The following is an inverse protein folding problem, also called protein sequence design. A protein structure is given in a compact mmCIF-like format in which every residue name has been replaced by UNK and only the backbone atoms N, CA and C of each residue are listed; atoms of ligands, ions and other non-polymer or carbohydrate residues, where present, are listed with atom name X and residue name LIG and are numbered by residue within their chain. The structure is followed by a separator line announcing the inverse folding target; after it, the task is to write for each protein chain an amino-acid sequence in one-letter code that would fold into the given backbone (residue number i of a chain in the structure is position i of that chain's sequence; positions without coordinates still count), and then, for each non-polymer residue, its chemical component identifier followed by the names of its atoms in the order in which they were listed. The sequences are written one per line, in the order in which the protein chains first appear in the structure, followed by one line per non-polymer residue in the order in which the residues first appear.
data_IF_878426514543
#
_entry.id   IF_878426514543
#
_cell.length_a   1.000
_cell.length_b   1.000
_cell.length_c   1.000
_cell.angle_alpha   90.00
_cell.angle_beta   90.00
_cell.angle_gamma   90.00
#
_symmetry.space_group_name_H-M   'P 1'
#
loop_
_entity.id
_entity.type
_entity.pdbx_description
1 polymer ?
#
# COMPACT_ATOMS: atom_id res chain seq x y z
N UNK A 1 14.50 -11.46 -8.91
CA UNK A 1 14.14 -10.58 -7.94
C UNK A 1 12.48 -11.06 -8.19
N UNK A 2 12.60 -11.80 -6.91
CA UNK A 2 11.25 -12.14 -6.78
C UNK A 2 10.68 -10.79 -5.76
N UNK A 3 8.95 -10.84 -5.12
CA UNK A 3 8.72 -9.69 -4.72
C UNK A 3 9.75 -9.54 -2.97
N UNK A 4 9.55 -10.81 -2.66
CA UNK A 4 10.19 -11.03 -1.08
C UNK A 4 11.25 -10.44 -0.89
N UNK A 5 12.38 -10.93 -2.31
CA UNK A 5 13.75 -10.43 -1.90
C UNK A 5 14.04 -9.07 -2.21
N UNK A 6 12.73 -8.26 -3.01
CA UNK A 6 12.66 -6.88 -3.38
C UNK A 6 12.34 -6.16 -1.84
N UNK A 7 11.37 -6.63 -1.36
CA UNK A 7 10.66 -6.43 -0.11
C UNK A 7 11.88 -6.32 1.07
N UNK A 8 12.96 -7.40 1.18
CA UNK A 8 13.85 -7.82 2.35
C UNK A 8 14.63 -6.56 1.63
N UNK A 9 15.01 -6.27 0.56
CA UNK A 9 16.09 -5.28 0.05
C UNK A 9 15.78 -3.93 0.63
N UNK A 10 14.57 -3.39 0.09
CA UNK A 10 13.67 -2.49 0.42
C UNK A 10 13.54 -1.71 1.42
N UNK A 11 13.49 -2.83 2.68
CA UNK A 11 13.40 -2.37 4.12
C UNK A 11 14.78 -1.56 4.61
N UNK A 12 15.66 -2.16 4.26
CA UNK A 12 17.62 -1.78 4.37
C UNK A 12 17.58 -0.92 3.45
N UNK A 13 17.11 -0.31 2.16
CA UNK A 13 17.49 0.70 1.52
C UNK A 13 16.75 1.70 1.63
N UNK A 14 15.74 2.01 2.24
CA UNK A 14 14.74 3.35 2.67
C UNK A 14 13.36 3.07 1.47
N UNK A 15 12.86 2.11 1.18
CA UNK A 15 11.89 1.73 0.55
C UNK A 15 10.72 2.76 1.44
N UNK A 16 9.95 3.15 0.24
CA UNK A 16 8.68 3.43 1.35
C UNK A 16 7.80 2.52 1.78
N UNK A 17 7.36 2.62 2.93
CA UNK A 17 6.75 1.39 3.90
C UNK A 17 5.35 1.51 3.08
N UNK A 18 4.84 1.85 2.03
CA UNK A 18 3.30 1.85 1.87
C UNK A 18 3.78 0.73 0.11
N UNK A 19 4.65 1.43 -0.74
CA UNK A 19 5.38 0.88 -1.68
C UNK A 19 5.81 -0.20 -1.35
N UNK A 20 5.89 -0.77 0.01
CA UNK A 20 6.82 -1.94 -0.06
C UNK A 20 5.57 -3.14 1.07
N UNK A 21 4.44 -2.09 0.79
CA UNK A 21 3.28 -3.09 0.91
C UNK A 21 2.46 -3.16 -0.12
N UNK A 22 2.38 -2.44 -0.89
CA UNK A 22 1.24 -2.53 -2.47
C UNK A 22 2.44 -4.16 -3.15
N UNK A 23 3.82 -3.97 -3.16
CA UNK A 23 4.45 -4.75 -3.16
C UNK A 23 4.23 -6.53 -2.85
N UNK A 24 3.90 -6.39 -1.71
CA UNK A 24 3.95 -7.37 -0.84
C UNK A 24 2.53 -8.27 -1.70
N UNK A 25 1.42 -7.52 -1.61
CA UNK A 25 0.39 -7.55 -1.81
C UNK A 25 0.40 -7.56 -3.73
N UNK A 26 0.96 -7.39 -4.32
CA UNK A 26 0.92 -7.50 -5.73
C UNK A 26 2.15 -8.42 -6.08
N UNK A 27 2.03 -9.30 -6.05
CA UNK A 27 3.29 -10.48 -6.29
C UNK A 27 3.55 -10.57 -8.04
N UNK A 28 2.19 -10.15 -8.93
CA UNK A 28 2.22 -10.23 -10.26
C UNK A 28 3.52 -8.98 -10.74
N UNK A 29 3.72 -8.18 -9.96
CA UNK A 29 4.75 -6.87 -10.51
C UNK A 29 6.35 -7.27 -10.76
N UNK A 30 6.73 -8.87 -9.83
CA UNK A 30 7.81 -9.54 -10.06
C UNK A 30 7.70 -10.58 -11.33
N UNK A 31 7.07 -10.60 -12.33
CA UNK A 31 6.66 -11.88 -12.48
C UNK A 31 7.66 -11.75 -13.71
N UNK A 32 8.27 -12.37 -14.36
CA UNK A 32 8.97 -12.10 -16.07
C UNK A 32 7.69 -12.58 -16.90
N UNK A 33 7.90 -11.83 -18.34
CA UNK A 33 6.86 -12.06 -19.24
C UNK A 33 7.05 -13.56 -19.90
N UNK A 34 8.34 -14.46 -19.36
CA UNK A 34 8.44 -15.04 -20.25
C UNK A 34 7.18 -16.39 -19.17
N UNK A 35 6.90 -16.00 -17.89
CA UNK A 35 5.90 -16.97 -17.17
C UNK A 35 4.70 -16.64 -17.70
N UNK A 36 4.48 -15.23 -18.34
CA UNK A 36 3.47 -14.68 -18.84
C UNK A 36 2.73 -14.84 -20.39
N UNK A 37 1.90 -15.76 -20.48
CA UNK A 37 2.50 -16.49 -22.44
C UNK A 37 1.21 -15.17 -23.31
N UNK A 38 0.44 -14.55 -22.50
CA UNK A 38 -0.32 -13.63 -22.88
C UNK A 38 -0.52 -12.43 -22.46
N UNK A 39 -0.09 -11.38 -22.94
CA UNK A 39 -0.05 -10.11 -22.46
C UNK A 39 -0.81 -9.44 -21.84
N UNK A 40 -2.15 -9.91 -21.73
CA UNK A 40 -3.72 -9.25 -20.79
C UNK A 40 -3.55 -10.11 -19.56
N UNK A 41 -2.55 -11.10 -19.34
CA UNK A 41 -2.81 -11.74 -18.24
C UNK A 41 -2.12 -11.17 -16.56
N UNK A 42 -1.23 -10.33 -16.98
CA UNK A 42 -0.32 -9.63 -16.65
C UNK A 42 0.26 -7.95 -17.18
N UNK A 43 -0.93 -7.01 -16.90
CA UNK A 43 -0.59 -5.51 -17.79
C UNK A 43 0.56 -4.53 -16.96
N UNK A 44 1.22 -5.10 -15.89
CA UNK A 44 1.78 -4.61 -15.21
C UNK A 44 3.68 -4.47 -15.53
N UNK A 45 3.86 -5.58 -16.13
CA UNK A 45 4.79 -5.68 -16.57
C UNK A 45 5.30 -5.99 -17.98
N UNK A 46 6.29 -5.65 -18.68
CA UNK A 46 6.64 -5.68 -19.89
C UNK A 46 6.73 -6.93 -20.62
N UNK A 47 5.87 -6.66 -21.67
CA UNK A 47 5.78 -7.86 -22.92
C UNK A 47 6.26 -7.17 -23.93
N UNK A 48 6.97 -8.27 -24.25
CA UNK A 48 7.39 -8.12 -26.24
C UNK A 48 6.47 -7.91 -27.27
N UNK A 49 5.27 -8.97 -26.73
CA UNK A 49 3.87 -8.93 -28.10
C UNK A 49 2.84 -7.62 -27.85
N UNK A 50 3.47 -7.04 -26.85
CA UNK A 50 2.13 -5.19 -26.66
C UNK A 50 3.02 -4.57 -26.27
N UNK A 51 3.10 -3.07 -26.54
CA UNK A 51 3.68 -1.77 -26.55
C UNK A 51 2.81 -1.19 -25.57
N UNK A 52 4.06 -0.98 -24.52
CA UNK A 52 3.13 -0.41 -23.27
C UNK A 52 3.92 0.87 -23.12
N UNK A 53 3.79 2.57 -22.82
CA UNK A 53 4.73 3.09 -22.39
C UNK A 53 4.93 3.25 -21.68
N UNK A 54 4.98 2.42 -20.03
CA UNK A 54 5.38 1.98 -19.13
C UNK A 54 4.81 1.34 -17.96
N UNK A 55 5.85 0.00 -18.13
CA UNK A 55 5.81 -1.33 -16.86
C UNK A 55 6.50 -0.56 -15.61
N UNK A 56 6.19 -2.10 -14.69
CA UNK A 56 6.76 -2.26 -13.42
C UNK A 56 8.12 -2.98 -13.41
N UNK A 57 8.83 -2.35 -12.60
CA UNK A 57 10.26 -2.62 -12.67
C UNK A 57 10.81 -2.82 -11.07
N UNK A 58 12.10 -3.81 -10.35
CA UNK A 58 12.39 -3.36 -9.47
C UNK A 58 12.72 -2.13 -9.66
N UNK A 59 13.66 -1.12 -10.41
CA UNK A 59 13.97 -0.20 -10.73
C UNK A 59 13.07 1.06 -10.39
N UNK A 60 11.67 1.15 -11.70
CA UNK A 60 10.81 1.69 -11.54
C UNK A 60 9.93 1.77 -9.89
N UNK A 61 9.78 0.74 -9.33
CA UNK A 61 9.18 0.40 -7.75
C UNK A 61 10.41 1.30 -6.71
N UNK A 62 11.48 1.57 -7.14
CA UNK A 62 12.78 2.40 -6.41
C UNK A 62 12.22 4.15 -6.43
N UNK A 63 12.13 4.01 -8.27
CA UNK A 63 11.88 5.72 -7.95
C UNK A 63 9.68 6.48 -7.69
N UNK A 64 9.20 5.20 -8.12
CA UNK A 64 7.59 5.45 -7.29
C UNK A 64 7.78 5.48 -5.65
N UNK A 65 8.96 5.23 -4.88
CA UNK A 65 9.46 5.27 -3.69
C UNK A 65 9.49 6.67 -3.65
N UNK A 66 10.56 6.78 -4.26
CA UNK A 66 11.46 8.07 -3.95
C UNK A 66 9.86 9.40 -4.21
N UNK A 67 9.39 9.18 -5.28
CA UNK A 67 7.68 9.86 -5.33
C UNK A 67 6.66 10.03 -3.90
N UNK A 68 6.34 8.59 -3.57
CA UNK A 68 5.62 8.28 -2.64
C UNK A 68 5.88 9.18 -1.49
N UNK A 69 7.17 8.97 -0.81
CA UNK A 69 8.35 9.95 0.03
C UNK A 69 7.34 10.81 0.65
N UNK A 70 7.59 12.32 -0.93
CA UNK A 70 6.88 13.46 -0.80
C UNK A 70 5.31 13.97 -1.69
N UNK A 71 4.91 13.00 -1.45
CA UNK A 71 3.18 12.79 -1.89
C UNK A 71 2.48 13.86 -1.56
N UNK A 72 2.86 14.01 -0.03
CA UNK A 72 2.14 14.88 0.56
C UNK A 72 2.48 16.32 0.30
N UNK A 73 3.29 16.74 -0.71
CA UNK A 73 3.66 18.54 -1.28
C UNK A 73 2.83 18.31 -2.66
N UNK A 74 2.32 17.24 -3.01
CA UNK A 74 1.82 16.92 -4.37
C UNK A 74 0.06 16.97 -4.09
N UNK A 75 -0.84 17.45 -5.16
CA UNK A 75 -2.31 17.13 -5.12
C UNK A 75 -2.41 15.58 -6.10
N UNK A 76 -3.59 14.72 -5.88
CA UNK A 76 -3.81 13.58 -6.10
C UNK A 76 -3.47 13.27 -7.44
N UNK A 77 -3.75 14.25 -8.36
CA UNK A 77 -3.55 14.27 -9.88
C UNK A 77 -2.16 14.37 -10.82
N UNK A 78 -1.64 15.48 -10.28
CA UNK A 78 0.11 15.61 -10.18
C UNK A 78 0.74 14.16 -9.23
N UNK A 79 0.59 13.50 -8.33
CA UNK A 79 1.09 12.81 -7.71
C UNK A 79 0.88 11.46 -8.84
N UNK A 80 -0.33 10.72 -9.31
CA UNK A 80 -0.64 10.11 -10.19
C UNK A 80 -0.51 10.07 -11.09
N UNK A 81 -0.10 11.20 -12.13
CA UNK A 81 0.40 11.14 -13.12
C UNK A 81 2.02 11.32 -13.12
N UNK A 82 2.68 11.59 -12.00
CA UNK A 82 3.94 11.27 -11.94
C UNK A 82 4.54 9.66 -12.17
N UNK A 83 3.61 9.14 -10.93
CA UNK A 83 3.71 7.32 -11.08
C UNK A 83 3.29 6.61 -12.43
N UNK A 84 2.33 7.45 -13.42
CA UNK A 84 1.94 6.77 -14.48
C UNK A 84 3.65 6.97 -15.41
N UNK A 85 4.24 8.07 -15.42
CA UNK A 85 5.19 8.37 -16.12
C UNK A 85 6.16 7.32 -15.57
N UNK A 86 6.31 6.75 -14.44
CA UNK A 86 7.77 5.60 -14.24
C UNK A 86 7.17 4.12 -14.14
N UNK A 87 6.09 3.75 -13.71
CA UNK A 87 5.49 2.59 -13.42
C UNK A 87 4.33 1.98 -14.22
N UNK A 88 3.89 3.13 -15.18
CA UNK A 88 2.70 2.59 -16.04
C UNK A 88 1.39 2.66 -15.31
N UNK A 89 0.36 3.09 -16.36
CA UNK A 89 -0.98 3.65 -16.11
C UNK A 89 -1.10 2.46 -15.13
N UNK A 90 -1.61 1.41 -15.62
CA UNK A 90 -2.28 0.31 -14.50
C UNK A 90 -1.69 0.19 -12.79
N UNK A 91 -0.06 0.02 -12.64
CA UNK A 91 0.76 0.21 -11.89
C UNK A 91 0.35 1.33 -10.97
N UNK A 92 0.28 2.38 -11.41
CA UNK A 92 0.15 3.83 -10.85
C UNK A 92 -1.11 4.22 -10.27
N UNK A 93 -2.01 3.34 -11.15
CA UNK A 93 -3.24 3.76 -10.45
C UNK A 93 -3.86 2.51 -9.23
N UNK A 94 -3.10 1.19 -9.45
CA UNK A 94 -2.73 0.59 -8.11
C UNK A 94 -2.10 1.25 -7.00
N UNK A 95 -1.04 1.38 -7.18
CA UNK A 95 -0.20 1.96 -6.06
C UNK A 95 -0.37 2.88 -5.13
N UNK A 96 -1.18 4.17 -5.95
CA UNK A 96 -1.97 5.45 -5.80
C UNK A 96 -3.23 4.84 -4.58
N UNK A 97 -3.95 4.27 -4.99
CA UNK A 97 -4.80 3.65 -4.18
C UNK A 97 -4.67 3.18 -2.97
N UNK A 98 -3.53 2.20 -3.04
CA UNK A 98 -3.39 1.52 -1.47
C UNK A 98 -2.54 2.35 -0.91
N UNK A 99 -1.82 3.26 -1.41
CA UNK A 99 -1.22 4.78 -0.66
C UNK A 99 -2.36 5.10 -0.18
N UNK A 100 -3.10 5.70 -0.81
CA UNK A 100 -3.94 6.36 0.20
C UNK A 100 -5.01 5.37 1.12
N UNK A 101 -4.99 4.49 0.91
CA UNK A 101 -5.90 3.68 1.98
C UNK A 101 -4.58 3.22 3.15
N UNK A 102 -3.13 2.90 2.93
CA UNK A 102 -2.76 2.96 4.01
C UNK A 102 -2.06 4.27 4.69
N UNK A 103 -2.50 5.56 4.43
CA UNK A 103 -2.15 6.76 4.69
C UNK A 103 -3.46 7.32 5.87
N UNK A 104 -4.66 6.68 5.66
CA UNK A 104 -5.86 6.34 6.59
C UNK A 104 -5.40 5.92 7.52
N UNK A 105 -4.66 4.91 7.42
CA UNK A 105 -4.22 3.98 8.94
C UNK A 105 -2.99 4.44 9.92
N UNK A 106 -3.90 4.40 11.28
CA UNK A 106 -3.13 4.46 12.41
C UNK A 106 -1.55 3.65 12.50
N UNK A 107 -0.51 3.85 12.76
CA UNK A 107 0.74 3.52 13.02
C UNK A 107 0.24 2.35 14.45
N UNK A 108 0.96 0.76 14.01
CA UNK A 108 0.41 0.37 15.60
C UNK A 108 1.07 0.92 16.60
N UNK A 109 2.14 1.47 16.93
CA UNK A 109 2.66 2.24 17.88
C UNK A 109 1.08 3.42 18.50
N UNK A 110 1.02 4.06 18.17
CA UNK A 110 -0.54 4.99 18.29
C UNK A 110 -1.15 4.51 18.67
N UNK A 111 -1.97 2.85 18.40
CA UNK A 111 -2.97 2.45 19.03
C UNK A 111 -2.46 1.76 20.31
N UNK A 112 -0.86 0.91 20.46
CA UNK A 112 -0.34 0.66 21.93
C UNK A 112 -0.28 1.45 23.20
N UNK A 113 0.19 2.68 22.09
CA UNK A 113 0.67 3.78 23.25
C UNK A 113 -0.33 4.84 23.63
N UNK A 114 -1.21 5.40 22.91
CA UNK A 114 -2.41 5.94 22.88
C UNK A 114 -3.53 5.99 22.22
N UNK A 115 -4.33 4.82 22.21
CA UNK A 115 -5.91 4.31 21.28
C UNK A 115 -6.85 5.37 21.33
N UNK A 116 -6.70 6.42 22.58
CA UNK A 116 -7.58 7.48 22.31
C UNK A 116 -7.44 8.84 21.08
N UNK A 117 -6.43 8.64 20.87
CA UNK A 117 -6.04 9.91 19.94
C UNK A 117 -5.64 9.43 18.44
N UNK A 118 -5.15 8.13 18.74
CA UNK A 118 -5.16 7.23 17.31
C UNK A 118 -6.03 7.72 16.28
N UNK A 119 -5.53 7.28 15.01
CA UNK A 119 -6.54 8.02 13.34
C UNK A 119 -7.37 6.88 13.38
N UNK A 120 -8.48 7.13 13.24
CA UNK A 120 -9.80 5.78 13.01
C UNK A 120 -10.32 5.94 11.04
N UNK A 121 -9.62 5.07 10.59
CA UNK A 121 -10.15 5.22 9.24
C UNK A 121 -11.55 5.62 9.06
N UNK A 122 -12.03 5.97 8.17
CA UNK A 122 -13.10 6.59 7.32
C UNK A 122 -13.46 5.32 6.36
N UNK A 123 -12.74 4.62 5.49
CA UNK A 123 -13.26 3.67 4.57
C UNK A 123 -13.43 2.30 5.43
N UNK A 124 -14.47 1.46 4.84
CA UNK A 124 -14.83 0.04 5.24
C UNK A 124 -13.35 -0.85 5.00
N UNK A 125 -12.67 -0.57 3.51
CA UNK A 125 -11.46 -1.14 3.36
C UNK A 125 -10.08 -1.03 4.50
N UNK A 126 -9.90 -0.09 4.65
CA UNK A 126 -8.99 0.58 5.72
C UNK A 126 -8.95 0.47 7.19
N UNK A 127 -10.45 0.52 7.68
CA UNK A 127 -11.29 -0.51 8.39
C UNK A 127 -10.71 -1.71 8.83
N UNK A 128 -10.93 -2.85 7.42
CA UNK A 128 -10.87 -4.33 7.43
C UNK A 128 -9.32 -4.46 7.53
N UNK A 129 -8.31 -3.51 7.02
CA UNK A 129 -6.97 -3.73 6.79
C UNK A 129 -6.42 -3.52 8.30
N UNK A 130 -6.38 -2.21 9.09
CA UNK A 130 -5.91 -1.83 10.48
C UNK A 130 -6.68 -3.23 11.19
N UNK A 131 -7.95 -3.66 11.26
CA UNK A 131 -8.19 -5.10 12.54
C UNK A 131 -7.32 -6.57 11.74
N UNK A 132 -7.30 -6.92 10.60
CA UNK A 132 -6.47 -7.93 10.03
C UNK A 132 -4.63 -7.79 10.42
N UNK A 133 -4.59 -6.51 10.16
CA UNK A 133 -3.07 -6.12 10.49
C UNK A 133 -2.92 -5.83 11.85
N UNK A 134 -3.94 -5.52 12.92
CA UNK A 134 -3.54 -5.88 14.28
C UNK A 134 -3.45 -7.40 14.65
N UNK A 135 -4.48 -7.89 14.26
CA UNK A 135 -4.52 -9.05 14.87
C UNK A 135 -3.68 -9.99 14.75
N UNK A 136 -3.07 -9.47 13.75
CA UNK A 136 -1.44 -10.40 13.51
C UNK A 136 -0.78 -10.48 14.59
N UNK A 137 -0.53 -9.54 15.02
CA UNK A 137 0.51 -9.19 15.88
C UNK A 137 0.02 -8.77 17.62
N UNK A 138 -1.06 -8.98 17.90
CA UNK A 138 -1.61 -8.37 19.02
C UNK A 138 -0.84 -9.66 20.06
N UNK A 139 -0.72 -8.44 20.98
CA UNK A 139 -0.01 -9.05 22.45
C UNK A 139 -0.53 -8.45 23.53
N UNK A 140 -0.77 -9.60 24.43
CA UNK A 140 -1.23 -9.20 26.45
C UNK A 140 -1.05 -8.32 26.44
N UNK A 141 -0.43 -7.66 26.55
CA UNK A 141 0.71 -5.89 27.33
C UNK A 141 -0.33 -4.95 26.62
N UNK A 142 -0.93 -4.78 25.40
CA UNK A 142 -1.29 -3.74 24.84
C UNK A 142 -3.38 -4.20 24.69
N UNK A 143 -3.60 -5.44 24.55
CA UNK A 143 -5.09 -5.67 24.22
C UNK A 143 -6.16 -4.90 24.73
N UNK A 144 -5.88 -4.61 26.03
CA UNK A 144 -6.71 -3.33 26.59
C UNK A 144 -7.07 -1.64 25.46
N UNK A 145 -5.55 -1.31 25.41
CA UNK A 145 -5.30 -0.38 24.23
C UNK A 145 -6.18 -0.41 23.19
N UNK A 146 -6.19 -1.89 22.76
CA UNK A 146 -6.72 -2.19 21.08
C UNK A 146 -7.98 -2.15 21.27
N UNK A 147 -8.86 -2.73 22.39
CA UNK A 147 -10.55 -3.03 22.91
C UNK A 147 -10.96 -1.38 22.70
N UNK A 148 -10.05 -0.36 23.68
CA UNK A 148 -10.39 1.00 23.50
C UNK A 148 -10.35 1.68 22.11
N UNK A 149 -10.20 0.85 21.27
CA UNK A 149 -9.70 1.61 19.86
C UNK A 149 -10.71 0.96 19.08
N UNK A 150 -11.00 -0.36 19.25
CA UNK A 150 -12.05 -0.76 18.66
C UNK A 150 -13.67 -0.29 18.73
N UNK A 151 -13.70 -0.10 20.22
CA UNK A 151 -15.07 0.56 20.30
C UNK A 151 -15.14 2.16 19.15
N UNK A 152 -13.81 3.19 19.54
CA UNK A 152 -13.63 3.78 18.58
C UNK A 152 -14.08 3.71 16.58
N UNK A 153 -13.72 2.79 16.08
CA UNK A 153 -13.92 2.50 15.51
C UNK A 153 -14.95 2.01 14.86
N UNK A 154 -15.74 1.45 15.46
CA UNK A 154 -17.20 0.76 15.63
C UNK A 154 -18.21 1.85 15.42
N UNK A 155 -17.63 2.99 16.13
CA UNK A 155 -18.47 4.32 16.36
C UNK A 155 -18.76 5.36 15.40
N UNK A 156 -17.50 5.24 14.81
CA UNK A 156 -17.62 6.04 13.25
C UNK A 156 -18.00 4.94 12.31
N UNK A 157 -18.82 3.84 12.42
CA UNK A 157 -19.54 3.28 11.90
C UNK A 157 -20.69 3.12 11.73
N UNK A 158 -21.19 3.63 13.32
CA UNK A 158 -22.81 3.78 13.09
C UNK A 158 -23.26 5.46 12.67
N UNK A 159 -22.05 6.40 13.22
CA UNK A 159 -22.68 7.81 12.91
C UNK A 159 -22.85 8.06 11.57
N UNK A 160 -22.49 7.26 10.41
CA UNK A 160 -22.66 7.47 8.80
C UNK A 160 -23.74 6.26 8.53
N UNK A 161 -24.74 5.57 9.44
CA UNK A 161 -25.79 4.87 8.78
C UNK A 161 -27.26 6.18 9.47
N UNK A 162 -27.37 6.77 10.12
CA UNK A 162 -28.33 7.77 10.27
C UNK A 162 -27.97 9.37 9.62
#
# INVERSE_FOLDING_TARGET
WTNLQWIEWGINNGIDHGVLGAAKDNPQWFHSFRDVPNPEDNPHIFHPKEYRKGFVTPRSLETASDMAKVRHLMDDQTFTASLIGSIGMRTAMDLATHLKLADQLPTLDSIKTDPKNAIVPTSAAAKCMIVFRTLAVIEKEWINNWMDYLVRLDRVSYARRN
#
